data_IF_755703234346
#
_entry.id   IF_755703234346
#
_cell.length_a   1.000
_cell.length_b   1.000
_cell.length_c   1.000
_cell.angle_alpha   90.00
_cell.angle_beta   90.00
_cell.angle_gamma   90.00
#
_symmetry.space_group_name_H-M   'P 1'
#
loop_
_entity.id
_entity.type
_entity.pdbx_description
1 polymer ?
#
# COMPACT_ATOMS: atom_id res chain seq x y z
N UNK A 1 -14.50 -28.43 40.42
CA UNK A 1 -14.96 -27.38 40.70
C UNK A 1 -13.95 -26.50 41.17
N UNK A 2 -13.16 -25.88 40.07
CA UNK A 2 -13.84 -24.99 39.42
C UNK A 2 -13.08 -23.85 39.12
N UNK A 3 -11.97 -23.74 38.88
CA UNK A 3 -10.93 -22.21 39.24
C UNK A 3 -10.97 -21.97 37.15
N UNK A 4 -11.82 -20.99 37.08
CA UNK A 4 -11.92 -20.52 35.62
C UNK A 4 -10.67 -19.24 35.82
N UNK A 5 -9.67 -19.54 35.00
CA UNK A 5 -8.45 -18.36 34.41
C UNK A 5 -9.46 -17.58 33.84
N UNK A 6 -9.59 -16.46 34.65
CA UNK A 6 -10.18 -14.77 33.91
C UNK A 6 -8.96 -14.20 32.74
N UNK A 7 -9.48 -14.67 31.47
CA UNK A 7 -8.45 -14.28 30.37
C UNK A 7 -9.09 -12.47 30.76
N UNK A 8 -8.08 -12.07 30.94
CA UNK A 8 -7.91 -10.14 30.35
C UNK A 8 -8.18 -10.15 28.94
N UNK A 9 -9.43 -9.42 28.98
CA UNK A 9 -9.60 -8.82 27.24
C UNK A 9 -8.25 -7.94 26.72
N UNK A 10 -7.74 -7.64 26.25
CA UNK A 10 -7.04 -6.68 26.37
C UNK A 10 -7.36 -6.09 24.45
N UNK A 11 -7.49 -4.72 24.91
CA UNK A 11 -7.71 -3.34 24.85
C UNK A 11 -9.14 -3.38 23.66
N UNK A 12 -9.94 -2.97 24.51
CA UNK A 12 -11.31 -2.16 23.57
C UNK A 12 -10.12 -0.52 23.81
N UNK A 13 -9.75 -0.15 22.50
CA UNK A 13 -9.50 0.90 22.12
C UNK A 13 -10.62 2.35 22.11
N UNK A 14 -10.56 2.79 23.33
CA UNK A 14 -11.73 4.06 23.31
C UNK A 14 -11.27 5.05 22.38
N UNK A 15 -11.75 5.26 21.13
CA UNK A 15 -11.22 6.62 20.56
C UNK A 15 -12.49 7.54 21.07
N UNK A 16 -11.86 8.30 22.13
CA UNK A 16 -12.13 9.55 22.80
C UNK A 16 -11.10 10.80 22.33
N UNK A 17 -10.75 10.18 20.92
CA UNK A 17 -10.40 11.68 20.45
C UNK A 17 -11.26 12.75 19.92
N UNK A 18 -10.48 14.38 20.04
CA UNK A 18 -11.41 15.29 20.12
C UNK A 18 -11.37 14.98 18.58
N UNK A 19 -12.15 15.93 17.74
CA UNK A 19 -12.98 15.93 16.56
C UNK A 19 -11.27 16.02 15.81
N UNK A 20 -10.47 15.33 15.19
CA UNK A 20 -8.88 16.15 14.40
C UNK A 20 -9.65 16.43 13.38
N UNK A 21 -9.36 17.30 12.97
CA UNK A 21 -9.74 18.02 11.27
C UNK A 21 -8.44 17.36 10.59
N UNK A 22 -8.50 16.65 9.87
CA UNK A 22 -8.20 15.79 8.71
C UNK A 22 -7.84 16.87 8.06
N UNK A 23 -6.39 16.52 7.49
CA UNK A 23 -5.77 17.98 6.56
C UNK A 23 -6.40 17.96 5.51
N UNK A 24 -6.50 18.89 4.72
CA UNK A 24 -6.79 19.33 3.40
C UNK A 24 -6.21 18.15 2.32
N UNK A 25 -4.93 18.45 2.30
CA UNK A 25 -4.04 17.07 1.74
C UNK A 25 -4.56 15.66 1.83
N UNK A 26 -5.11 15.32 2.93
CA UNK A 26 -5.71 14.02 3.02
C UNK A 26 -6.92 13.78 2.28
N UNK A 27 -8.04 15.12 1.46
CA UNK A 27 -8.82 14.83 1.22
C UNK A 27 -8.88 14.68 -0.44
N UNK A 28 -7.49 15.37 -0.25
CA UNK A 28 -7.37 15.92 -2.05
C UNK A 28 -7.15 14.31 -2.52
N UNK A 29 -5.51 13.68 -1.90
CA UNK A 29 -5.38 12.38 -2.13
C UNK A 29 -5.99 11.36 -1.94
N UNK A 30 -7.17 10.98 -1.35
CA UNK A 30 -7.89 10.20 -1.08
C UNK A 30 -9.29 10.74 -2.54
N UNK A 31 -9.27 11.48 -2.38
CA UNK A 31 -10.52 11.63 -3.90
C UNK A 31 -9.68 11.26 -5.29
N UNK A 32 -8.11 11.81 -5.17
CA UNK A 32 -7.63 10.93 -6.01
C UNK A 32 -7.42 9.46 -6.71
N UNK A 33 -7.17 9.25 -5.18
CA UNK A 33 -7.06 7.43 -4.89
C UNK A 33 -8.61 6.97 -5.70
N UNK A 34 -9.78 7.40 -5.10
CA UNK A 34 -11.21 6.97 -5.33
C UNK A 34 -10.94 7.05 -6.64
N UNK A 35 -10.57 8.19 -7.50
CA UNK A 35 -11.02 7.94 -8.99
C UNK A 35 -9.93 7.84 -9.88
N UNK A 36 -8.52 7.18 -9.39
CA UNK A 36 -7.87 6.82 -10.12
C UNK A 36 -7.88 5.45 -11.05
N UNK A 37 -7.49 4.99 -11.96
CA UNK A 37 -7.75 3.90 -13.17
C UNK A 37 -7.75 3.05 -12.58
N UNK A 38 -6.72 2.71 -11.77
CA UNK A 38 -6.18 0.94 -10.47
C UNK A 38 -7.43 0.86 -10.27
N UNK A 39 -8.82 2.29 -9.82
CA UNK A 39 -9.58 1.75 -9.42
C UNK A 39 -10.98 0.79 -9.98
N UNK A 40 -10.20 0.61 -11.41
CA UNK A 40 -11.42 0.03 -12.16
C UNK A 40 -10.72 -1.29 -12.57
N UNK A 41 -9.38 -1.70 -11.64
CA UNK A 41 -8.79 -2.86 -12.37
C UNK A 41 -8.95 -4.11 -11.19
N UNK A 42 -9.18 -5.22 -11.83
CA UNK A 42 -8.96 -6.33 -10.45
C UNK A 42 -7.77 -7.07 -10.28
N UNK A 43 -7.29 -7.12 -9.43
CA UNK A 43 -5.71 -7.62 -9.05
C UNK A 43 -5.46 -8.69 -9.32
N UNK A 44 -6.28 -9.68 -10.09
CA UNK A 44 -5.59 -11.02 -11.54
C UNK A 44 -5.51 -10.21 -12.38
N UNK A 45 -5.72 -9.91 -12.87
CA UNK A 45 -5.22 -9.32 -14.63
C UNK A 45 -3.77 -8.15 -13.89
N UNK A 46 -3.86 -7.52 -12.95
CA UNK A 46 -2.73 -6.71 -12.18
C UNK A 46 -1.36 -7.89 -12.34
N UNK A 47 -1.75 -8.74 -11.73
CA UNK A 47 -0.46 -9.96 -11.11
C UNK A 47 -0.09 -10.35 -12.42
N UNK A 48 -0.94 -10.98 -13.50
CA UNK A 48 -0.97 -11.41 -14.89
C UNK A 48 -0.13 -10.75 -15.93
N UNK A 49 -0.75 -9.27 -15.69
CA UNK A 49 0.00 -8.53 -16.77
C UNK A 49 1.52 -8.49 -16.15
N UNK A 50 1.84 -7.89 -15.27
CA UNK A 50 2.77 -8.01 -14.61
C UNK A 50 3.66 -9.40 -14.71
N UNK A 51 3.43 -10.47 -14.79
CA UNK A 51 4.33 -11.91 -14.76
C UNK A 51 4.19 -11.67 -15.90
N UNK A 52 3.73 -11.52 -17.45
CA UNK A 52 4.07 -10.81 -18.16
C UNK A 52 5.63 -11.12 -19.00
N UNK A 53 6.26 -10.14 -17.52
CA UNK A 53 7.53 -9.77 -18.10
C UNK A 53 8.50 -10.33 -16.90
N UNK A 54 8.30 -11.70 -16.85
CA UNK A 54 8.57 -12.49 -15.49
C UNK A 54 9.97 -12.37 -15.24
N UNK A 55 11.30 -12.16 -16.30
CA UNK A 55 12.64 -12.45 -15.87
C UNK A 55 12.95 -11.16 -14.93
N UNK A 56 12.82 -9.94 -14.67
CA UNK A 56 13.15 -8.63 -14.19
C UNK A 56 12.67 -8.35 -13.13
N UNK A 57 13.61 -7.94 -11.97
CA UNK A 57 13.20 -7.22 -10.52
C UNK A 57 12.86 -5.51 -11.05
N UNK A 58 13.14 -5.00 -12.26
CA UNK A 58 13.04 -3.60 -12.27
C UNK A 58 12.79 -3.73 -14.26
N UNK A 59 12.28 -2.61 -14.24
CA UNK A 59 11.49 -2.48 -15.79
C UNK A 59 12.32 -1.10 -16.32
N UNK A 60 12.41 -0.93 -17.24
CA UNK A 60 13.07 -0.14 -18.11
C UNK A 60 11.60 1.06 -18.62
N UNK A 61 11.81 2.14 -19.45
CA UNK A 61 10.08 2.83 -19.28
C UNK A 61 9.39 1.87 -20.58
N UNK A 62 9.94 1.44 -21.44
CA UNK A 62 8.87 0.53 -22.41
C UNK A 62 8.35 -0.21 -21.69
N UNK A 63 8.77 -1.47 -21.13
CA UNK A 63 8.16 -2.23 -20.54
C UNK A 63 7.30 -1.80 -19.43
N UNK A 64 7.34 -0.88 -18.65
CA UNK A 64 6.62 -0.30 -17.62
C UNK A 64 5.30 0.32 -18.37
N UNK A 65 5.63 0.92 -19.43
CA UNK A 65 4.59 1.57 -20.51
C UNK A 65 3.46 0.16 -21.36
N UNK A 66 4.39 -0.49 -21.63
CA UNK A 66 3.56 -1.63 -22.17
C UNK A 66 2.28 -2.43 -21.38
N UNK A 67 2.99 -2.36 -19.77
CA UNK A 67 2.52 -3.31 -18.57
C UNK A 67 1.64 -2.06 -18.12
N UNK A 68 1.48 -1.07 -18.10
CA UNK A 68 0.06 0.15 -17.94
C UNK A 68 -0.59 0.01 -19.31
N UNK A 69 0.12 0.10 -20.50
CA UNK A 69 -1.11 -0.13 -21.76
C UNK A 69 -2.03 -1.56 -21.94
N UNK A 70 -1.29 -2.10 -21.28
CA UNK A 70 -1.99 -3.57 -20.84
C UNK A 70 -3.07 -3.62 -20.12
N UNK A 71 -2.88 -2.78 -18.79
CA UNK A 71 -3.92 -2.28 -18.14
C UNK A 71 -4.96 -1.79 -18.64
N UNK A 72 -4.84 -0.81 -19.36
CA UNK A 72 -5.76 -0.09 -20.25
C UNK A 72 -5.89 0.98 -19.97
N UNK A 73 -3.89 1.83 -19.18
CA UNK A 73 -4.41 3.28 -19.48
C UNK A 73 -3.65 3.66 -20.96
N UNK A 74 -3.65 4.98 -21.28
CA UNK A 74 -3.57 5.70 -22.29
C UNK A 74 -2.22 6.42 -22.54
N UNK A 75 -1.67 5.80 -23.86
CA UNK A 75 -0.46 6.54 -24.24
C UNK A 75 -0.01 7.85 -23.76
N UNK A 76 -1.29 8.73 -24.09
CA UNK A 76 -1.03 10.09 -23.86
C UNK A 76 -1.40 10.49 -22.08
N UNK A 77 -1.63 9.47 -21.60
CA UNK A 77 -1.41 9.80 -19.60
C UNK A 77 -0.11 9.32 -19.41
N UNK A 78 0.41 8.32 -19.62
CA UNK A 78 2.01 8.31 -19.37
C UNK A 78 3.13 8.69 -20.15
N UNK A 79 2.43 9.59 -20.75
CA UNK A 79 4.02 10.64 -21.63
C UNK A 79 3.88 12.16 -21.03
N UNK A 80 2.45 12.34 -20.92
CA UNK A 80 2.01 13.87 -20.38
C UNK A 80 2.53 14.34 -19.10
N UNK A 81 3.44 14.87 -18.70
CA UNK A 81 4.31 15.22 -17.03
C UNK A 81 2.92 16.06 -16.35
N UNK A 82 1.74 16.37 -17.24
CA UNK A 82 1.05 17.47 -16.87
C UNK A 82 0.04 16.56 -15.94
N UNK A 83 -0.17 14.89 -15.98
CA UNK A 83 -1.14 14.50 -15.55
C UNK A 83 -0.94 13.60 -14.25
N UNK A 84 -1.88 13.48 -13.77
CA UNK A 84 -1.55 12.60 -12.10
C UNK A 84 -0.97 11.10 -12.20
N UNK A 85 -1.27 10.21 -13.79
CA UNK A 85 -0.78 8.96 -13.57
C UNK A 85 0.23 8.98 -13.70
N UNK A 86 1.22 10.28 -14.79
CA UNK A 86 2.44 10.22 -15.39
C UNK A 86 3.38 10.80 -13.89
N UNK A 87 2.73 11.47 -13.16
CA UNK A 87 3.55 12.14 -11.38
C UNK A 87 3.61 10.36 -10.89
N UNK A 88 2.07 10.25 -10.65
CA UNK A 88 2.65 8.52 -10.03
C UNK A 88 3.63 7.72 -10.49
N UNK A 89 3.57 7.35 -11.44
CA UNK A 89 4.00 6.10 -12.01
C UNK A 89 5.92 6.95 -12.00
N UNK A 90 5.97 8.28 -12.01
CA UNK A 90 7.71 8.59 -12.12
C UNK A 90 7.90 8.90 -10.58
N UNK A 91 6.85 8.64 -9.85
CA UNK A 91 7.31 9.04 -8.24
C UNK A 91 8.06 7.11 -8.33
N UNK A 92 8.22 6.29 -8.83
CA UNK A 92 8.88 5.05 -8.62
C UNK A 92 10.41 4.87 -9.45
N UNK A 93 10.19 6.27 -9.92
CA UNK A 93 11.80 5.81 -10.81
C UNK A 93 12.80 6.08 -10.06
N UNK A 94 13.58 5.11 -10.57
CA UNK A 94 15.12 5.60 -9.59
C UNK A 94 15.81 5.22 -11.08
N UNK A 95 16.81 6.64 -11.04
CA UNK A 95 17.64 6.49 -12.21
C UNK A 95 16.93 6.18 -13.87
N UNK A 96 16.74 5.49 -14.78
CA UNK A 96 16.44 5.01 -15.67
C UNK A 96 15.33 3.66 -15.46
N UNK A 97 15.26 3.36 -14.28
CA UNK A 97 14.57 2.23 -14.44
C UNK A 97 13.40 2.52 -13.06
N UNK A 98 11.87 1.12 -13.16
CA UNK A 98 11.34 1.05 -12.34
C UNK A 98 11.12 0.38 -11.41
N UNK A 99 11.28 -0.40 -10.05
CA UNK A 99 11.10 -1.18 -9.39
C UNK A 99 10.00 -2.26 -9.45
N UNK A 100 10.01 -3.55 -10.26
CA UNK A 100 9.01 -3.87 -10.37
C UNK A 100 7.62 -4.08 -9.50
N UNK A 101 8.51 -4.73 -8.07
CA UNK A 101 7.39 -4.85 -7.06
C UNK A 101 7.32 -3.76 -6.15
N UNK A 102 7.60 -2.84 -6.42
CA UNK A 102 7.13 -1.40 -5.60
C UNK A 102 5.95 -1.21 -6.44
N UNK A 103 5.88 -1.29 -7.92
CA UNK A 103 4.70 -0.26 -8.71
C UNK A 103 3.44 -1.76 -8.95
N UNK A 104 4.30 -2.69 -8.66
CA UNK A 104 2.91 -3.91 -8.65
C UNK A 104 2.29 -3.94 -7.28
N UNK A 105 2.95 -3.50 -6.07
CA UNK A 105 1.95 -3.33 -4.72
C UNK A 105 1.32 -2.31 -4.90
N UNK A 106 1.71 -1.43 -6.04
CA UNK A 106 1.21 0.19 -5.34
C UNK A 106 -0.44 0.13 -6.15
N UNK A 107 0.00 -1.16 -7.38
CA UNK A 107 -1.15 -1.21 -8.36
C UNK A 107 -2.80 -2.41 -7.51
N UNK A 108 -1.57 -3.44 -6.94
CA UNK A 108 -2.43 -3.87 -6.03
C UNK A 108 -3.07 -3.01 -4.26
N UNK A 109 -2.71 -2.35 -4.44
CA UNK A 109 -3.48 -1.03 -3.58
C UNK A 109 -4.35 -0.20 -3.71
N UNK A 110 -4.00 -0.05 -4.91
CA UNK A 110 -4.98 1.23 -5.70
C UNK A 110 -6.34 0.42 -6.22
N UNK A 111 -6.63 -0.89 -6.49
CA UNK A 111 -7.67 -1.89 -6.77
C UNK A 111 -8.33 -1.49 -6.68
N UNK A 112 -9.54 -1.74 -7.33
CA UNK A 112 -10.86 -1.96 -7.07
C UNK A 112 -11.36 -3.24 -6.27
N UNK A 113 -10.67 -4.45 -6.36
CA UNK A 113 -10.70 -5.29 -5.72
C UNK A 113 -11.06 -5.91 -4.59
N UNK A 114 -11.65 -6.58 -4.23
CA UNK A 114 -12.02 -7.26 -2.84
C UNK A 114 -10.86 -7.46 -2.05
N UNK A 115 -11.38 -7.35 -0.72
CA UNK A 115 -10.08 -7.15 0.50
C UNK A 115 -9.87 -8.42 0.44
N UNK A 116 -10.29 -9.66 0.45
CA UNK A 116 -9.42 -10.66 0.85
C UNK A 116 -8.66 -11.02 -0.84
N UNK A 117 -8.73 -10.61 -2.10
CA UNK A 117 -8.24 -10.72 -2.73
C UNK A 117 -6.97 -9.77 -3.23
N UNK A 118 -7.27 -8.67 -2.18
CA UNK A 118 -6.06 -7.91 -2.41
C UNK A 118 -4.73 -8.20 -1.36
N UNK A 119 -5.47 -8.96 -0.03
CA UNK A 119 -4.60 -9.45 1.00
C UNK A 119 -3.88 -10.94 0.46
N UNK A 120 -4.20 -11.80 -0.19
CA UNK A 120 -3.89 -12.77 -1.31
C UNK A 120 -2.89 -12.45 -2.20
N UNK A 121 -3.63 -11.03 -3.05
CA UNK A 121 -2.64 -10.81 -4.21
C UNK A 121 -1.04 -10.27 -3.35
N UNK A 122 -0.88 -9.80 -2.23
CA UNK A 122 0.36 -8.86 -1.78
C UNK A 122 0.61 -10.28 -0.99
N UNK A 123 -0.16 -11.20 -0.43
CA UNK A 123 0.76 -12.61 0.08
C UNK A 123 1.58 -13.16 -0.93
N UNK A 124 1.05 -13.62 -1.98
CA UNK A 124 1.60 -14.11 -3.04
C UNK A 124 2.71 -13.39 -3.80
N UNK A 125 2.93 -11.95 -3.71
CA UNK A 125 3.57 -11.10 -4.21
C UNK A 125 4.90 -11.43 -3.43
N UNK A 126 4.99 -11.62 -2.27
CA UNK A 126 6.49 -11.71 -1.31
C UNK A 126 6.52 -13.11 -0.90
N UNK A 127 5.55 -14.03 -1.25
CA UNK A 127 5.82 -15.88 -1.65
C UNK A 127 6.67 -15.67 -2.34
N UNK A 128 7.61 -15.35 -2.84
CA UNK A 128 8.13 -15.79 -4.37
C UNK A 128 8.72 -17.02 -4.56
N UNK A 129 8.95 -17.80 -3.61
CA UNK A 129 8.73 -19.80 -3.66
C UNK A 129 7.73 -20.39 -3.53
N UNK A 130 6.70 -19.78 -3.59
CA UNK A 130 5.34 -20.05 -3.73
C UNK A 130 4.85 -21.34 -2.32
N UNK A 131 5.39 -21.12 -1.22
CA UNK A 131 5.74 -21.98 0.16
C UNK A 131 4.48 -21.59 0.65
N UNK A 132 3.72 -21.02 0.83
CA UNK A 132 2.31 -20.36 1.48
C UNK A 132 2.66 -19.91 2.47
N UNK A 133 4.62 -19.57 2.70
CA UNK A 133 4.75 -19.08 4.09
C UNK A 133 5.43 -17.76 4.04
N UNK A 134 5.51 -17.03 4.98
CA UNK A 134 5.98 -15.57 4.19
C UNK A 134 6.80 -15.60 6.10
N UNK A 135 8.38 -15.60 6.06
CA UNK A 135 9.01 -15.08 7.38
C UNK A 135 9.36 -13.70 7.41
N UNK A 136 9.94 -13.21 8.48
CA UNK A 136 9.64 -11.87 9.27
C UNK A 136 10.40 -10.68 7.98
N UNK A 137 11.50 -11.38 7.11
CA UNK A 137 12.40 -10.50 6.50
C UNK A 137 11.33 -10.01 5.00
N UNK A 138 10.31 -10.99 5.20
CA UNK A 138 9.80 -10.27 3.94
C UNK A 138 8.27 -10.06 4.33
N UNK A 139 7.69 -10.23 5.58
CA UNK A 139 6.75 -9.15 6.12
C UNK A 139 7.58 -7.73 6.67
N UNK A 140 7.94 -7.86 7.02
CA UNK A 140 8.92 -6.39 6.87
C UNK A 140 9.17 -5.33 5.84
N UNK A 141 9.50 -6.57 4.85
CA UNK A 141 9.87 -5.39 3.32
C UNK A 141 8.25 -5.08 2.85
N UNK A 142 7.05 -5.79 3.14
CA UNK A 142 5.75 -6.17 2.85
C UNK A 142 5.33 -4.96 3.57
N UNK A 143 5.64 -4.11 4.60
CA UNK A 143 5.00 -2.96 5.71
C UNK A 143 5.92 -2.29 5.30
N UNK A 144 7.22 -2.32 5.08
CA UNK A 144 7.51 -1.21 4.30
C UNK A 144 7.20 -0.64 3.30
N UNK A 145 7.02 -1.51 1.72
CA UNK A 145 6.28 -1.16 0.86
C UNK A 145 5.28 -0.58 0.98
N UNK A 146 4.06 -1.34 1.91
CA UNK A 146 2.69 -0.30 2.09
C UNK A 146 3.28 0.62 2.37
N UNK A 147 3.88 1.11 3.63
CA UNK A 147 4.26 2.40 4.15
C UNK A 147 4.52 3.38 3.22
N UNK A 148 5.39 3.07 2.36
CA UNK A 148 6.03 3.94 1.81
C UNK A 148 5.11 4.50 0.28
N UNK A 149 4.36 3.27 -0.10
CA UNK A 149 3.29 3.51 -1.56
C UNK A 149 2.19 4.64 -0.76
N UNK A 150 1.66 3.83 0.32
CA UNK A 150 0.99 4.58 1.47
C UNK A 150 1.32 6.35 1.47
N UNK A 151 2.31 6.65 2.48
CA UNK A 151 2.67 7.58 2.30
C UNK A 151 3.54 9.06 1.55
N UNK A 152 3.88 8.00 0.62
CA UNK A 152 4.72 8.79 -0.43
C UNK A 152 3.89 8.78 -1.57
N UNK A 153 4.19 7.50 -2.80
CA UNK A 153 4.09 7.28 -3.85
C UNK A 153 2.56 7.32 -3.99
N UNK A 154 1.61 7.24 -3.65
CA UNK A 154 0.21 7.87 -4.05
C UNK A 154 0.13 8.90 -3.53
N UNK A 155 0.70 10.09 -2.44
CA UNK A 155 0.24 11.59 -2.79
C UNK A 155 0.48 12.15 -4.56
N UNK A 156 1.20 11.44 -5.56
CA UNK A 156 1.22 12.15 -6.60
C UNK A 156 0.22 11.86 -7.85
N UNK A 157 -0.83 11.06 -6.69
CA UNK A 157 -1.93 10.97 -7.47
C UNK A 157 -3.08 12.17 -7.78
N UNK A 158 -2.27 13.61 -6.61
CA UNK A 158 -2.90 14.72 -6.50
C UNK A 158 -2.10 15.90 -7.46
N UNK A 159 -1.24 15.59 -8.16
CA UNK A 159 -0.08 16.49 -8.33
C UNK A 159 -0.56 16.14 -9.98
N UNK A 160 -0.49 17.22 -10.78
CA UNK A 160 -1.24 17.63 -12.24
C UNK A 160 -1.83 18.74 -12.66
N UNK A 161 -1.93 19.20 -13.22
CA UNK A 161 -3.23 19.84 -14.28
C UNK A 161 -4.67 20.34 -13.75
N UNK A 162 -5.01 18.97 -12.88
CA UNK A 162 -5.95 18.64 -12.39
C UNK A 162 -5.90 18.26 -11.04
N UNK A 163 -4.60 18.43 -10.68
CA UNK A 163 -3.83 17.78 -9.03
C UNK A 163 -4.22 19.06 -8.02
N UNK A 164 -4.29 18.63 -6.64
CA UNK A 164 -5.06 19.88 -5.94
C UNK A 164 -3.77 20.08 -4.99
N UNK A 165 -2.36 19.59 -4.98
CA UNK A 165 -1.64 19.26 -4.93
C UNK A 165 -0.11 20.08 -4.95
N UNK A 166 1.00 20.93 -4.28
CA UNK A 166 1.86 20.88 -5.14
C UNK A 166 2.95 20.41 -4.94
N UNK A 167 4.08 19.64 -5.60
CA UNK A 167 5.44 19.10 -5.01
C UNK A 167 5.88 19.21 -4.01
N UNK A 168 5.72 20.93 -3.45
CA UNK A 168 6.88 20.86 -2.07
C UNK A 168 5.30 20.73 -0.88
N UNK A 169 4.60 20.30 -0.90
CA UNK A 169 3.55 20.04 -0.03
C UNK A 169 3.31 18.52 0.29
N UNK A 170 3.74 17.58 -0.99
CA UNK A 170 3.66 15.99 -1.09
C UNK A 170 5.40 16.13 -0.39
N UNK A 171 6.10 16.76 -0.41
CA UNK A 171 7.61 16.65 0.24
C UNK A 171 7.88 17.00 1.65
N UNK A 172 6.45 18.09 1.85
CA UNK A 172 6.22 18.25 3.56
C UNK A 172 5.38 17.15 4.06
N UNK A 173 4.66 17.01 3.26
CA UNK A 173 3.58 15.54 4.14
C UNK A 173 4.56 13.98 4.04
N UNK A 174 5.40 14.11 3.33
CA UNK A 174 6.56 12.74 3.26
C UNK A 174 6.95 12.38 4.45
N UNK A 175 7.80 13.71 4.03
CA UNK A 175 8.89 13.99 5.30
C UNK A 175 8.46 13.98 6.97
N UNK A 176 7.35 14.45 7.37
CA UNK A 176 6.30 14.30 8.32
C UNK A 176 6.09 12.44 8.40
N UNK A 177 5.46 11.70 7.68
CA UNK A 177 4.87 10.52 7.84
C UNK A 177 6.74 9.40 7.64
N UNK A 178 7.58 9.64 7.09
CA UNK A 178 8.94 9.06 6.96
C UNK A 178 9.93 9.04 8.15
N UNK A 179 9.38 9.75 9.74
CA UNK A 179 9.85 9.19 10.90
C UNK A 179 9.49 8.17 11.73
N UNK A 180 8.09 8.00 11.36
CA UNK A 180 7.50 6.78 11.96
C UNK A 180 7.33 5.34 11.04
N UNK A 181 7.86 5.34 9.87
CA UNK A 181 8.25 3.71 9.28
C UNK A 181 8.18 2.93 10.17
N UNK A 182 9.44 2.73 10.90
CA UNK A 182 10.26 2.05 11.46
C UNK A 182 9.66 1.64 12.34
N UNK A 183 8.50 2.59 13.36
CA UNK A 183 7.77 2.42 14.35
C UNK A 183 6.12 1.36 14.20
N UNK A 184 5.81 1.83 12.49
CA UNK A 184 4.69 0.89 12.07
C UNK A 184 5.10 -0.34 11.59
N UNK A 185 6.21 -0.24 10.91
CA UNK A 185 6.83 -1.98 10.94
C UNK A 185 6.71 -3.28 11.98
N UNK A 186 7.66 -2.13 12.61
CA UNK A 186 7.94 -3.05 14.45
C UNK A 186 6.42 -3.41 14.59
N UNK A 187 5.78 -2.43 15.09
CA UNK A 187 4.05 -2.73 14.91
C UNK A 187 3.72 -3.97 14.94
N UNK A 188 3.00 -3.73 13.26
CA UNK A 188 2.56 -4.66 12.80
C UNK A 188 3.57 -6.11 12.69
N UNK A 189 4.51 -6.04 12.46
CA UNK A 189 5.20 -7.55 12.29
C UNK A 189 4.90 -8.39 13.89
N UNK A 190 5.12 -7.78 15.17
CA UNK A 190 4.41 -8.04 16.18
C UNK A 190 3.69 -8.77 16.44
N UNK A 191 2.16 -7.78 15.47
CA UNK A 191 0.60 -8.01 15.43
C UNK A 191 0.49 -9.18 14.58
N UNK A 192 1.48 -9.72 12.94
CA UNK A 192 0.83 -10.13 12.15
C UNK A 192 1.64 -11.31 12.53
N UNK A 193 3.03 -11.69 13.34
CA UNK A 193 3.00 -12.79 13.34
C UNK A 193 2.96 -13.15 14.46
N UNK A 194 2.51 -12.88 15.86
CA UNK A 194 2.06 -13.65 17.12
C UNK A 194 2.95 -14.13 17.52
N UNK A 195 4.52 -13.65 17.69
CA UNK A 195 5.41 -14.53 18.29
C UNK A 195 6.28 -15.62 17.44
N UNK A 196 5.63 -16.02 16.43
CA UNK A 196 5.88 -16.83 15.22
C UNK A 196 7.27 -16.61 14.21
N UNK A 197 8.26 -17.39 14.05
CA UNK A 197 8.76 -17.05 13.23
C UNK A 197 8.85 -16.82 11.54
N UNK A 198 7.58 -17.40 11.29
CA UNK A 198 6.56 -17.61 9.65
C UNK A 198 5.25 -17.66 9.68
N UNK A 199 4.14 -16.85 8.80
CA UNK A 199 2.96 -16.86 9.05
C UNK A 199 2.75 -17.64 7.87
N UNK A 200 1.54 -18.57 7.62
CA UNK A 200 0.92 -19.27 6.72
C UNK A 200 0.02 -18.32 6.11
N UNK A 201 -0.31 -18.04 4.66
CA UNK A 201 -1.02 -17.66 3.24
C UNK A 201 -2.47 -17.33 4.29
N UNK A 202 -2.93 -18.53 4.78
CA UNK A 202 -4.52 -19.05 5.53
C UNK A 202 -4.76 -17.78 7.02
N UNK A 203 -3.36 -18.15 7.85
CA UNK A 203 -3.18 -17.46 9.17
C UNK A 203 -2.90 -15.33 9.25
N UNK A 204 -2.19 -15.23 7.89
CA UNK A 204 -1.99 -13.93 7.40
C UNK A 204 -3.56 -13.31 6.63
N UNK A 205 -4.17 -14.02 6.14
CA UNK A 205 -5.21 -13.26 5.18
C UNK A 205 -6.44 -13.30 6.55
N UNK A 206 -6.47 -14.85 7.57
CA UNK A 206 -7.27 -14.65 8.45
C UNK A 206 -6.62 -13.04 9.40
N UNK A 207 -6.05 -13.04 10.21
CA UNK A 207 -5.78 -11.77 11.16
C UNK A 207 -5.39 -10.32 10.26
N UNK A 208 -5.01 -10.39 9.36
CA UNK A 208 -5.67 -9.24 8.50
C UNK A 208 -7.43 -8.98 8.07
N UNK A 209 -8.01 -9.86 7.77
CA UNK A 209 -9.75 -9.81 7.33
C UNK A 209 -10.19 -9.94 8.41
N UNK A 210 -9.76 -10.80 9.93
CA UNK A 210 -10.79 -10.80 10.83
C UNK A 210 -10.64 -9.20 11.84
N UNK A 211 -9.08 -8.84 12.04
CA UNK A 211 -9.69 -7.48 13.00
C UNK A 211 -9.16 -6.19 12.29
N UNK A 212 -9.09 -5.70 13.31
CA UNK A 212 -9.33 -3.95 12.92
C UNK A 212 -8.17 -3.39 11.85
N UNK A 213 -7.01 -4.25 10.89
CA UNK A 213 -6.09 -4.03 10.42
C UNK A 213 -6.26 -4.59 8.75
N UNK A 214 -8.02 -4.33 8.44
CA UNK A 214 -7.93 -4.23 7.21
C UNK A 214 -7.45 -2.81 6.32
N UNK A 215 -7.29 -1.77 7.25
CA UNK A 215 -6.97 -0.85 6.56
C UNK A 215 -5.41 -0.79 5.57
N UNK A 216 -4.63 -1.67 6.20
CA UNK A 216 -3.41 -2.44 5.49
C UNK A 216 -3.67 -2.39 4.44
N UNK A 217 -4.80 -2.78 3.79
CA UNK A 217 -4.68 -2.81 2.10
C UNK A 217 -5.15 -1.56 1.37
N UNK A 218 -5.32 -0.73 1.94
CA UNK A 218 -5.90 0.74 1.19
C UNK A 218 -4.70 1.56 2.16
N UNK A 219 -4.13 2.55 0.72
CA UNK A 219 -3.25 3.42 0.88
C UNK A 219 -3.72 4.87 2.33
N UNK A 220 -4.61 5.49 2.04
CA UNK A 220 -5.66 5.90 2.67
C UNK A 220 -6.00 5.54 4.34
N UNK A 221 -5.93 4.37 4.24
CA UNK A 221 -6.46 3.62 5.72
C UNK A 221 -5.13 3.50 6.45
N UNK A 222 -3.80 3.39 5.69
CA UNK A 222 -2.28 3.22 6.34
C UNK A 222 -2.31 5.04 6.76
N UNK A 223 -2.18 6.08 5.86
CA UNK A 223 -2.30 7.35 6.27
C UNK A 223 -3.35 7.73 7.81
N UNK A 224 -4.44 7.12 7.52
CA UNK A 224 -5.53 7.26 8.57
C UNK A 224 -5.18 6.67 9.66
N UNK A 225 -4.30 5.82 9.41
CA UNK A 225 -4.32 5.12 10.97
C UNK A 225 -2.41 5.51 11.55
N UNK A 226 -1.86 6.04 10.62
CA UNK A 226 -0.55 6.73 11.10
C UNK A 226 -0.86 7.40 11.58
N UNK A 227 -1.36 9.09 11.09
CA UNK A 227 -2.11 10.04 11.93
C UNK A 227 -2.66 10.06 12.87
N UNK A 228 -3.48 8.83 13.41
CA UNK A 228 -4.60 8.77 14.40
C UNK A 228 -3.45 8.48 15.62
N UNK A 229 -2.45 7.53 15.54
CA UNK A 229 -1.60 6.59 16.39
C UNK A 229 -0.25 7.06 16.95
N UNK A 230 0.62 8.13 15.58
CA UNK A 230 1.70 8.18 15.55
C UNK A 230 2.18 9.86 15.89
N UNK A 231 1.35 10.69 15.38
CA UNK A 231 1.33 12.07 15.27
C UNK A 231 0.29 12.91 16.09
N UNK A 232 -0.90 12.06 16.95
CA UNK A 232 -1.12 12.39 17.88
C UNK A 232 -1.16 12.62 19.36
#
# INVERSE_FOLDING_TARGET
MGSVCAYNNPGKLIYANPIIKVPQEEISVKTSEDNCLFKLKHVENILEVFNLEMNSTTLNYSQCKKILCNLGFMIEDLENPETPIFAFISSFKYQEIYPKLDLMVACVLLSGSRLTHKINALFDIFDTKSQEILKKDKISNMLRLIYKTSTYNCLFLAVGRNGSLEIKQIEAYTTFYAIYEERFVNEFIIIILMDNKKITKNTFTEIICKNFYSFLVFPSGVREYAFANYIN
#
